data_IF_448321944138
#
_entry.id   IF_448321944138
#
_cell.length_a   1.000
_cell.length_b   1.000
_cell.length_c   1.000
_cell.angle_alpha   90.00
_cell.angle_beta   90.00
_cell.angle_gamma   90.00
#
_symmetry.space_group_name_H-M   'P 1'
#
loop_
_entity.id
_entity.type
_entity.pdbx_description
1 polymer ?
#
# COMPACT_ATOMS: atom_id res chain seq x y z
N UNK A 1 -9.11 37.36 -2.35
CA UNK A 1 -10.39 36.44 -2.59
C UNK A 1 -10.03 35.47 -4.01
N UNK A 2 -9.70 34.37 -3.64
CA UNK A 2 -9.54 33.51 -4.69
C UNK A 2 -8.54 33.80 -5.95
N UNK A 3 -7.19 33.23 -6.75
CA UNK A 3 -7.76 31.63 -6.50
C UNK A 3 -6.26 30.86 -6.36
N UNK A 4 -7.25 29.52 -5.53
CA UNK A 4 -5.65 28.54 -5.27
C UNK A 4 -5.04 27.94 -6.27
N UNK A 5 -3.59 27.93 -6.17
CA UNK A 5 -2.93 27.33 -7.02
C UNK A 5 -2.97 25.83 -7.06
N UNK A 6 -3.33 25.82 -8.07
CA UNK A 6 -4.19 24.43 -9.42
C UNK A 6 -3.24 23.55 -9.26
N UNK A 7 -2.11 22.90 -8.13
CA UNK A 7 -0.97 22.07 -8.80
C UNK A 7 -1.39 20.76 -9.60
N UNK A 8 -1.05 21.07 -10.65
CA UNK A 8 -1.56 20.16 -11.18
C UNK A 8 -2.06 18.61 -10.74
N UNK A 9 -3.36 17.98 -11.03
CA UNK A 9 -3.28 16.52 -10.65
C UNK A 9 -3.40 15.47 -11.98
N UNK A 10 -2.25 15.29 -11.97
CA UNK A 10 -1.35 14.23 -12.82
C UNK A 10 -2.34 13.48 -13.54
N UNK A 11 -2.83 13.42 -15.04
CA UNK A 11 -3.20 12.20 -15.77
C UNK A 11 -2.93 10.96 -15.74
N UNK A 12 -2.96 10.18 -14.95
CA UNK A 12 -2.03 8.63 -15.13
C UNK A 12 -3.68 7.52 -15.17
N UNK A 13 -3.68 7.12 -17.02
CA UNK A 13 -3.66 5.64 -16.62
C UNK A 13 -4.99 5.08 -16.22
N UNK A 14 -6.12 5.26 -17.05
CA UNK A 14 -7.42 4.03 -17.20
C UNK A 14 -7.62 3.05 -15.82
N UNK A 15 -7.35 3.89 -14.92
CA UNK A 15 -8.10 2.89 -13.37
C UNK A 15 -9.12 2.23 -13.78
N UNK A 16 -9.43 0.82 -14.35
CA UNK A 16 -10.67 0.44 -14.64
C UNK A 16 -10.92 -0.49 -13.24
N UNK A 17 -12.10 0.61 -13.12
CA UNK A 17 -12.86 0.30 -11.95
C UNK A 17 -12.50 -0.41 -10.67
N UNK A 18 -11.21 0.30 -10.28
CA UNK A 18 -10.12 0.10 -8.77
C UNK A 18 -10.47 0.92 -7.61
N UNK A 19 -10.20 0.85 -6.01
CA UNK A 19 -11.07 1.99 -5.35
C UNK A 19 -10.86 2.92 -5.86
N UNK A 20 -11.05 4.20 -5.06
CA UNK A 20 -11.03 5.04 -4.94
C UNK A 20 -9.95 5.42 -4.31
N UNK A 21 -8.90 6.44 -5.27
CA UNK A 21 -7.76 6.18 -4.45
C UNK A 21 -7.56 7.30 -3.22
N UNK A 22 -7.00 6.80 -2.38
CA UNK A 22 -6.62 7.38 -0.73
C UNK A 22 -5.67 7.75 -0.27
N UNK A 23 -4.88 8.85 -0.52
CA UNK A 23 -3.24 8.91 0.20
C UNK A 23 -3.09 8.41 1.55
N UNK A 24 -2.12 7.62 1.61
CA UNK A 24 -1.22 7.27 2.89
C UNK A 24 -1.56 8.35 4.21
N UNK A 25 -2.19 8.59 5.09
CA UNK A 25 -2.29 9.18 6.12
C UNK A 25 -1.07 8.96 7.13
N UNK A 26 -0.69 7.74 7.59
CA UNK A 26 0.14 7.57 8.74
C UNK A 26 1.65 7.54 8.32
N UNK A 27 2.38 7.57 8.86
CA UNK A 27 3.73 7.17 8.69
C UNK A 27 4.31 5.42 8.00
N UNK A 28 3.63 4.83 9.14
CA UNK A 28 3.47 3.10 8.49
C UNK A 28 2.75 2.78 6.97
N UNK A 29 1.82 3.68 7.18
CA UNK A 29 1.14 3.65 5.86
C UNK A 29 1.74 3.97 4.28
N UNK A 30 2.85 5.11 4.48
CA UNK A 30 3.61 5.47 3.61
C UNK A 30 4.64 4.87 3.38
N UNK A 31 5.21 4.48 4.40
CA UNK A 31 6.37 3.38 4.38
C UNK A 31 6.06 2.08 3.27
N UNK A 32 5.00 1.63 3.83
CA UNK A 32 4.30 0.34 3.32
C UNK A 32 4.26 0.58 2.03
N UNK A 33 2.96 2.08 1.54
CA UNK A 33 2.79 1.83 0.33
C UNK A 33 4.21 2.19 -0.98
N UNK A 34 5.54 2.62 0.00
CA UNK A 34 6.73 2.76 -0.86
C UNK A 34 7.07 1.24 -1.35
N UNK A 35 7.14 0.36 0.56
CA UNK A 35 7.28 -1.27 -0.13
C UNK A 35 6.90 -1.82 -1.61
N UNK A 36 5.11 -1.28 -1.54
CA UNK A 36 4.50 -1.96 -2.67
C UNK A 36 4.96 -1.29 -4.25
N UNK A 37 5.16 0.37 -3.98
CA UNK A 37 5.40 0.59 -5.22
C UNK A 37 6.66 -0.36 -5.77
N UNK A 38 7.62 0.09 -5.17
CA UNK A 38 8.98 -1.28 -5.25
C UNK A 38 8.71 -2.55 -5.95
N UNK A 39 7.97 -3.18 -5.12
CA UNK A 39 7.75 -4.42 -5.73
C UNK A 39 6.49 -4.59 -7.10
N UNK A 40 5.64 -3.83 -7.04
CA UNK A 40 5.00 -3.88 -8.12
C UNK A 40 4.94 -3.15 -9.41
N UNK A 41 5.85 -2.24 -9.19
CA UNK A 41 6.64 -1.33 -9.86
C UNK A 41 5.58 -0.26 -10.24
N UNK A 42 4.17 -0.06 -9.66
CA UNK A 42 3.01 0.64 -9.77
C UNK A 42 2.67 2.14 -9.11
N UNK A 43 2.16 3.40 -9.44
CA UNK A 43 2.26 4.41 -8.94
C UNK A 43 0.76 5.03 -9.67
N UNK A 44 0.45 5.84 -9.17
CA UNK A 44 0.47 5.71 -7.26
C UNK A 44 -0.38 4.43 -6.51
N UNK A 45 0.32 4.40 -5.58
CA UNK A 45 -0.32 3.28 -4.49
C UNK A 45 -1.07 4.30 -3.74
N UNK A 46 -2.27 4.04 -3.79
CA UNK A 46 -3.47 4.26 -2.39
C UNK A 46 -3.82 2.57 -1.21
N UNK A 47 -4.13 4.05 0.03
CA UNK A 47 -3.91 2.71 0.97
C UNK A 47 -5.14 1.66 0.68
N UNK A 48 -6.28 1.77 0.16
CA UNK A 48 -7.29 1.22 -0.61
C UNK A 48 -6.79 0.17 -1.73
N UNK A 49 -6.04 0.00 -2.25
CA UNK A 49 -5.45 -0.34 -3.57
C UNK A 49 -5.44 -2.11 -3.31
N UNK A 50 -5.55 -3.09 -3.47
CA UNK A 50 -5.30 -4.45 -3.07
C UNK A 50 -3.99 -4.89 -4.08
N UNK A 51 -2.98 -5.36 -3.26
CA UNK A 51 -1.61 -5.67 -3.60
C UNK A 51 -1.64 -7.09 -4.65
N UNK A 52 -2.88 -8.03 -4.95
CA UNK A 52 -2.63 -8.89 -5.45
C UNK A 52 -4.09 -8.56 -6.73
N UNK A 53 -4.82 -7.22 -6.76
CA UNK A 53 -5.25 -6.65 -8.37
C UNK A 53 -4.61 -5.81 -8.74
N UNK A 54 -3.31 -5.08 -8.21
CA UNK A 54 -2.51 -4.18 -8.75
C UNK A 54 -1.50 -5.18 -9.28
N UNK A 55 -1.62 -6.56 -9.38
CA UNK A 55 -0.65 -7.52 -10.19
C UNK A 55 0.23 -8.52 -8.89
N UNK A 56 0.32 -7.81 -7.84
CA UNK A 56 0.77 -8.65 -6.38
C UNK A 56 1.07 -10.41 -6.88
N UNK A 57 2.30 -11.07 -6.88
CA UNK A 57 1.86 -12.66 -7.11
C UNK A 57 2.58 -13.29 -5.63
N UNK A 58 2.53 -15.13 -5.44
CA UNK A 58 2.75 -15.44 -3.86
C UNK A 58 4.35 -14.97 -3.79
N UNK A 59 5.85 -14.55 -4.99
CA UNK A 59 7.06 -14.80 -4.68
C UNK A 59 7.51 -13.02 -4.30
N UNK A 60 6.30 -12.03 -5.12
CA UNK A 60 6.40 -10.52 -4.44
C UNK A 60 5.81 -10.50 -3.30
N UNK A 61 5.36 -11.16 -2.85
CA UNK A 61 3.92 -10.86 -1.37
C UNK A 61 5.46 -11.90 -0.55
N UNK A 62 5.36 -12.74 -0.21
CA UNK A 62 6.75 -13.23 0.44
C UNK A 62 7.95 -12.21 0.59
N UNK A 63 8.86 -11.75 -0.67
CA UNK A 63 9.56 -10.58 -0.25
C UNK A 63 9.24 -9.28 -0.11
N UNK A 64 7.95 -8.90 0.16
CA UNK A 64 7.62 -7.50 0.83
C UNK A 64 7.28 -8.23 2.19
N UNK A 65 6.80 -9.30 2.84
CA UNK A 65 6.51 -9.53 4.10
C UNK A 65 7.85 -9.76 4.86
N UNK A 66 8.98 -10.36 4.29
CA UNK A 66 10.39 -9.53 4.29
C UNK A 66 10.94 -8.45 4.39
N UNK A 67 10.47 -7.94 3.64
CA UNK A 67 10.57 -6.07 3.61
C UNK A 67 9.84 -5.66 4.88
N UNK A 68 8.90 -5.73 5.55
CA UNK A 68 7.58 -5.39 5.92
C UNK A 68 8.70 -5.43 7.51
N UNK A 69 9.17 -7.02 7.77
CA UNK A 69 10.08 -7.48 8.63
C UNK A 69 10.69 -6.66 9.11
N UNK A 70 11.79 -6.50 8.01
CA UNK A 70 12.94 -5.68 8.01
C UNK A 70 12.62 -4.41 8.49
N UNK A 71 11.87 -3.50 8.36
CA UNK A 71 11.14 -2.10 8.22
C UNK A 71 10.42 -2.10 10.04
N UNK A 72 9.74 -3.14 10.03
CA UNK A 72 9.12 -2.42 11.70
C UNK A 72 9.44 -3.37 12.44
N UNK A 73 9.96 -4.53 12.11
CA UNK A 73 10.32 -5.10 13.26
C UNK A 73 9.20 -6.08 13.67
N UNK A 74 8.19 -6.23 12.95
CA UNK A 74 6.86 -7.06 13.41
C UNK A 74 6.97 -8.33 12.02
N UNK A 75 6.94 -9.24 12.58
CA UNK A 75 7.00 -10.53 11.82
C UNK A 75 5.60 -10.99 11.62
N UNK A 76 4.77 -10.42 9.86
CA UNK A 76 3.90 -10.71 9.40
C UNK A 76 3.17 -12.28 8.80
N UNK A 77 2.13 -12.71 9.22
CA UNK A 77 1.89 -13.79 8.96
C UNK A 77 1.53 -13.84 7.31
N UNK A 78 1.77 -14.80 6.42
CA UNK A 78 1.20 -14.51 4.59
C UNK A 78 0.02 -14.93 4.80
N UNK A 79 -0.76 -15.38 5.68
CA UNK A 79 -2.37 -15.07 5.83
C UNK A 79 -2.81 -13.78 5.85
N UNK A 80 -2.16 -13.08 6.34
CA UNK A 80 -2.66 -11.76 6.90
C UNK A 80 -2.71 -10.57 5.83
N UNK A 81 -1.84 -11.08 4.84
CA UNK A 81 -1.40 -10.50 3.49
C UNK A 81 -2.64 -10.78 2.38
N UNK A 82 -3.28 -12.22 2.76
CA UNK A 82 -4.05 -12.39 1.93
C UNK A 82 -5.34 -12.38 2.26
N UNK A 83 -5.73 -12.13 3.55
CA UNK A 83 -6.99 -11.16 4.33
C UNK A 83 -7.37 -9.75 4.35
N UNK A 84 -6.07 -9.45 4.40
CA UNK A 84 -5.74 -8.18 4.83
C UNK A 84 -5.21 -7.66 3.41
N UNK A 85 -5.04 -7.73 2.09
CA UNK A 85 -4.73 -7.51 1.15
C UNK A 85 -4.29 -5.60 0.84
N UNK A 86 -4.94 -4.79 1.65
CA UNK A 86 -4.75 -3.53 0.91
C UNK A 86 -3.44 -3.05 2.35
N UNK A 87 -3.01 -1.69 2.09
CA UNK A 87 -2.46 -0.90 2.79
C UNK A 87 -2.61 -0.48 4.20
N UNK A 88 -3.82 0.16 4.57
CA UNK A 88 -4.79 0.62 5.14
C UNK A 88 -5.02 -0.80 6.42
N UNK A 89 -4.92 -1.92 5.92
CA UNK A 89 -5.53 -3.12 6.96
C UNK A 89 -4.09 -3.94 7.08
N UNK A 90 -3.27 -3.73 6.31
CA UNK A 90 -1.50 -4.31 7.14
C UNK A 90 -1.05 -3.46 7.97
N UNK A 91 -1.31 -2.19 7.52
CA UNK A 91 -0.64 -1.07 8.59
C UNK A 91 -1.90 -1.51 10.03
N UNK A 92 -2.56 -1.47 9.94
CA UNK A 92 -3.73 -1.89 11.16
C UNK A 92 -3.42 -3.67 12.17
N UNK A 93 -2.92 -4.13 11.43
CA UNK A 93 -2.53 -5.20 11.77
C UNK A 93 -1.50 -5.34 11.92
N UNK A 94 -0.06 -5.03 11.24
CA UNK A 94 1.28 -4.80 12.34
C UNK A 94 1.40 -3.70 13.43
N UNK A 95 -0.01 -3.06 13.98
CA UNK A 95 -0.09 -1.86 14.95
C UNK A 95 -0.48 -2.74 15.83
N UNK A 96 -1.73 -3.51 16.03
CA UNK A 96 -2.30 -4.78 16.39
C UNK A 96 -1.02 -5.64 17.09
N UNK A 97 -0.35 -5.99 16.04
CA UNK A 97 0.65 -7.06 16.34
C UNK A 97 1.83 -6.46 17.19
N UNK A 98 2.46 -5.45 17.48
CA UNK A 98 3.33 -4.39 18.15
C UNK A 98 3.07 -3.80 19.27
N UNK A 99 1.74 -4.27 19.99
CA UNK A 99 1.34 -3.74 21.07
C UNK A 99 1.42 -4.79 22.11
#
# INVERSE_FOLDING_TARGET
MTETTHDAMVPRADRGLWSEYRAPGTDLERQLAELWRDRLRVEPIGIDDDFFELGGHSLAAAELLVDIAAATGVEVAARTLFLEPTVAELAAAIEAAGR
#
